data_IF_525805616025
#
_entry.id   IF_525805616025
#
_cell.length_a   1.000
_cell.length_b   1.000
_cell.length_c   1.000
_cell.angle_alpha   90.00
_cell.angle_beta   90.00
_cell.angle_gamma   90.00
#
_symmetry.space_group_name_H-M   'P 1'
#
loop_
_entity.id
_entity.type
_entity.pdbx_description
1 polymer ?
#
# COMPACT_ATOMS: atom_id res chain seq x y z
N UNK A 1 -1.33 6.10 -6.77
CA UNK A 1 -1.66 6.83 -8.31
C UNK A 1 -0.85 8.56 -7.90
N UNK A 2 -0.30 9.20 -8.62
CA UNK A 2 0.98 9.97 -7.69
C UNK A 2 2.37 9.58 -8.65
N UNK A 3 3.47 9.72 -7.61
CA UNK A 3 5.01 9.74 -7.50
C UNK A 3 5.00 7.79 -8.12
N UNK A 4 3.85 6.92 -7.41
CA UNK A 4 4.42 5.68 -7.95
C UNK A 4 3.66 5.03 -9.13
N UNK A 5 2.89 5.80 -9.68
CA UNK A 5 2.69 6.06 -11.18
C UNK A 5 3.64 6.51 -11.89
N UNK A 6 4.44 7.46 -12.03
CA UNK A 6 5.56 7.81 -12.60
C UNK A 6 6.92 6.46 -12.61
N UNK A 7 6.80 5.64 -11.72
CA UNK A 7 8.10 4.90 -11.52
C UNK A 7 7.68 3.75 -12.54
N UNK A 8 6.40 3.79 -13.09
CA UNK A 8 5.77 2.70 -14.52
C UNK A 8 6.10 3.85 -16.00
N UNK A 9 7.23 3.02 -16.86
CA UNK A 9 7.30 3.87 -17.76
C UNK A 9 5.85 3.53 -18.81
N UNK A 10 5.77 4.93 -19.37
CA UNK A 10 4.17 5.07 -20.62
C UNK A 10 2.98 4.59 -19.75
N UNK A 11 3.00 4.98 -18.20
CA UNK A 11 1.95 4.53 -17.65
C UNK A 11 0.79 6.05 -17.84
N UNK A 12 -0.18 5.46 -18.71
CA UNK A 12 -1.51 6.36 -18.78
C UNK A 12 -2.38 6.15 -18.04
N UNK A 13 -3.55 7.09 -17.74
CA UNK A 13 -4.49 7.16 -17.14
C UNK A 13 -5.77 6.37 -16.88
N UNK A 14 -5.61 5.80 -17.78
CA UNK A 14 -6.90 4.34 -18.25
C UNK A 14 -6.28 3.01 -18.21
N UNK A 15 -4.74 2.77 -17.85
CA UNK A 15 -4.08 1.24 -17.66
C UNK A 15 -3.76 1.33 -16.02
N UNK A 16 -3.64 -0.09 -16.20
CA UNK A 16 -2.87 -0.59 -14.85
C UNK A 16 -1.75 -0.63 -15.00
N UNK A 17 -1.20 0.12 -13.68
CA UNK A 17 0.09 0.34 -13.66
C UNK A 17 1.17 -0.53 -12.67
N UNK A 18 1.16 -1.61 -13.81
CA UNK A 18 1.89 -2.35 -12.55
C UNK A 18 3.39 -2.50 -13.00
N UNK A 19 3.94 -2.69 -11.97
CA UNK A 19 5.92 -2.87 -11.86
C UNK A 19 6.34 -4.29 -11.65
N UNK A 20 7.24 -4.60 -12.29
CA UNK A 20 7.61 -6.36 -12.41
C UNK A 20 8.66 -5.85 -11.78
N UNK A 21 9.48 -6.70 -10.40
CA UNK A 21 10.26 -6.42 -9.80
C UNK A 21 10.82 -7.39 -9.42
N UNK A 22 12.60 -7.29 -9.85
CA UNK A 22 13.27 -9.12 -9.48
C UNK A 22 13.30 -9.45 -8.14
N UNK A 23 12.51 -10.76 -7.35
CA UNK A 23 12.71 -11.10 -6.67
C UNK A 23 14.13 -11.37 -5.55
N UNK A 24 13.88 -11.28 -4.63
CA UNK A 24 15.22 -11.26 -3.58
C UNK A 24 14.59 -11.89 -2.07
N UNK A 25 15.77 -13.33 -2.33
CA UNK A 25 15.43 -13.95 -1.26
C UNK A 25 15.74 -13.37 0.26
N UNK A 26 14.24 -13.74 0.89
CA UNK A 26 14.55 -13.33 2.57
C UNK A 26 13.87 -11.79 2.79
N UNK A 27 14.39 -11.17 1.53
CA UNK A 27 13.53 -9.55 1.64
C UNK A 27 11.93 -9.50 2.26
N UNK A 28 12.06 -8.33 3.23
CA UNK A 28 10.53 -7.82 3.84
C UNK A 28 9.66 -6.62 2.95
N UNK A 29 8.95 -6.76 3.41
CA UNK A 29 8.50 -5.51 2.37
C UNK A 29 8.89 -3.49 2.63
N UNK A 30 9.57 -3.97 3.89
CA UNK A 30 10.07 -2.59 3.79
C UNK A 30 11.59 -2.04 3.13
N UNK A 31 12.14 -3.34 2.90
CA UNK A 31 13.18 -3.38 2.48
C UNK A 31 12.68 -3.61 0.70
N UNK A 32 12.11 -3.91 0.12
CA UNK A 32 12.11 -3.72 -1.14
C UNK A 32 11.47 -2.14 -1.54
N UNK A 33 10.16 -1.34 -0.59
CA UNK A 33 10.00 -0.08 -0.69
C UNK A 33 11.24 0.65 -0.76
N UNK A 34 12.10 0.37 0.02
CA UNK A 34 13.49 1.27 0.33
C UNK A 34 14.31 0.89 -0.86
N UNK A 35 14.43 -0.21 -1.77
CA UNK A 35 15.06 -0.95 -2.64
C UNK A 35 14.36 0.43 -4.17
N UNK A 36 13.12 0.26 -3.85
CA UNK A 36 12.19 0.85 -5.11
C UNK A 36 12.43 2.50 -5.30
N UNK A 37 13.23 2.75 -4.17
CA UNK A 37 13.92 3.95 -4.03
C UNK A 37 12.69 4.93 -3.07
N UNK A 38 12.19 4.39 -2.22
CA UNK A 38 10.53 5.52 -2.36
C UNK A 38 10.43 5.04 -0.07
N UNK A 39 9.96 5.49 0.44
CA UNK A 39 9.98 5.98 1.96
C UNK A 39 8.82 5.04 2.60
N UNK A 40 8.72 4.52 3.77
CA UNK A 40 7.69 3.99 4.63
C UNK A 40 6.55 5.13 4.45
N UNK A 41 7.03 6.05 4.93
CA UNK A 41 5.98 7.54 5.39
C UNK A 41 5.35 7.99 3.96
N UNK A 42 5.66 7.93 2.60
CA UNK A 42 5.23 8.22 1.63
C UNK A 42 3.93 7.11 1.27
N UNK A 43 4.20 6.35 1.41
CA UNK A 43 3.42 4.90 1.75
C UNK A 43 1.89 5.18 2.67
N UNK A 44 0.58 4.73 2.01
CA UNK A 44 -0.24 4.25 2.55
C UNK A 44 -0.59 3.34 3.11
N UNK A 45 -2.32 2.21 3.58
CA UNK A 45 -1.85 0.83 3.53
C UNK A 45 -1.92 0.64 2.09
N UNK A 46 -0.65 -0.60 2.29
CA UNK A 46 -0.56 -1.20 1.20
C UNK A 46 -0.64 -2.99 1.92
N UNK A 47 -0.41 -3.75 0.59
CA UNK A 47 -1.03 -5.12 0.40
C UNK A 47 -0.56 -6.08 -0.17
N UNK A 48 -0.09 -7.18 0.50
CA UNK A 48 0.83 -8.65 -0.22
C UNK A 48 -0.43 -9.72 -0.25
N UNK A 49 -0.59 -9.83 -1.59
CA UNK A 49 -1.70 -11.27 -1.93
C UNK A 49 -3.11 -10.54 -1.25
N UNK A 50 -3.39 -9.36 -1.09
CA UNK A 50 -4.89 -8.86 -0.15
C UNK A 50 -4.68 -8.93 0.83
N UNK A 51 -4.00 -9.18 1.94
CA UNK A 51 -3.83 -9.54 2.96
C UNK A 51 -2.99 -7.64 3.51
N UNK A 52 -3.34 -6.72 4.76
CA UNK A 52 -2.51 -5.78 4.86
C UNK A 52 -0.49 -5.92 5.19
N UNK A 53 -0.06 -5.34 4.55
CA UNK A 53 1.64 -5.23 4.56
C UNK A 53 2.11 -4.91 6.02
N UNK A 54 2.89 -5.16 6.74
CA UNK A 54 3.83 -4.81 8.07
C UNK A 54 5.15 -4.62 7.14
N UNK A 55 5.84 -3.60 7.46
CA UNK A 55 7.15 -3.98 7.12
C UNK A 55 8.14 -4.73 7.53
N UNK A 56 7.48 -5.93 8.11
CA UNK A 56 8.74 -7.05 8.49
C UNK A 56 7.86 -8.26 7.81
N UNK A 57 6.73 -7.99 6.83
CA UNK A 57 6.19 -8.77 5.84
C UNK A 57 7.07 -9.96 5.32
N UNK A 58 7.49 -10.74 5.23
CA UNK A 58 8.63 -11.81 4.05
C UNK A 58 7.90 -11.25 3.28
N UNK A 59 8.52 -11.32 2.43
CA UNK A 59 8.15 -11.33 0.34
C UNK A 59 8.39 -12.86 -0.10
N UNK A 60 7.64 -13.19 -0.79
CA UNK A 60 8.11 -14.84 -1.81
C UNK A 60 8.22 -14.63 -3.05
N UNK A 61 8.53 -15.57 -3.96
CA UNK A 61 8.52 -15.02 -5.27
C UNK A 61 6.64 -15.50 -5.83
N UNK A 62 6.42 -14.33 -6.81
CA UNK A 62 5.01 -14.38 -7.29
C UNK A 62 4.15 -13.55 -6.62
N UNK A 63 5.18 -13.07 -5.37
CA UNK A 63 4.08 -11.92 -4.76
C UNK A 63 3.55 -11.00 -5.19
N UNK A 64 2.44 -10.60 -5.24
CA UNK A 64 1.53 -9.32 -5.93
C UNK A 64 1.04 -8.59 -4.37
N UNK A 65 1.64 -6.93 -5.04
CA UNK A 65 2.29 -6.16 -3.86
C UNK A 65 0.93 -5.12 -4.57
N UNK A 66 -0.07 -4.43 -3.70
CA UNK A 66 -0.69 -3.24 -3.53
C UNK A 66 -0.08 -2.37 -3.17
N UNK A 67 0.57 -1.22 -3.87
CA UNK A 67 1.08 0.18 -3.41
C UNK A 67 0.07 0.94 -3.66
N UNK A 68 -0.24 1.63 -2.42
CA UNK A 68 -0.90 2.84 -2.20
C UNK A 68 -0.13 4.07 -1.57
N UNK A 69 -0.32 5.27 -1.81
CA UNK A 69 0.08 6.46 -1.68
C UNK A 69 -0.65 6.81 -0.15
N UNK A 70 0.41 7.61 0.89
CA UNK A 70 -0.05 7.84 2.27
C UNK A 70 -1.68 8.48 2.25
N UNK A 71 -1.76 9.51 1.24
CA UNK A 71 -2.96 9.81 1.45
C UNK A 71 -4.44 9.30 0.70
N UNK A 72 -4.26 8.11 0.60
CA UNK A 72 -5.10 7.22 0.18
C UNK A 72 -5.42 6.25 1.42
N UNK A 73 -6.93 6.42 2.29
CA UNK A 73 -7.48 6.07 3.01
C UNK A 73 -8.84 4.74 2.81
N UNK A 74 -8.19 3.54 3.11
CA UNK A 74 -9.35 2.68 3.22
C UNK A 74 -10.78 3.07 3.35
N UNK A 75 -11.59 2.72 2.51
CA UNK A 75 -13.05 3.11 3.02
C UNK A 75 -13.94 1.59 3.50
N UNK A 76 -14.79 1.89 4.47
CA UNK A 76 -15.72 1.31 5.01
C UNK A 76 -14.98 -0.21 4.83
N UNK A 77 -15.57 -1.49 4.08
CA UNK A 77 -14.70 -2.74 3.97
C UNK A 77 -13.21 -2.76 4.62
N UNK A 78 -12.23 -2.19 3.86
CA UNK A 78 -11.19 -2.15 3.71
C UNK A 78 -10.74 -1.83 4.93
N UNK A 79 -11.55 -0.70 6.42
CA UNK A 79 -10.74 -0.66 7.27
C UNK A 79 -11.44 -1.95 8.22
N UNK A 80 -12.41 -2.86 7.69
CA UNK A 80 -12.42 -4.04 8.69
C UNK A 80 -11.38 -4.70 8.49
N UNK A 81 -10.51 -4.62 7.34
CA UNK A 81 -9.31 -5.80 6.95
C UNK A 81 -8.35 -5.42 8.38
N UNK A 82 -8.30 -4.35 9.15
CA UNK A 82 -7.20 -3.64 9.73
C UNK A 82 -7.29 -3.78 11.20
N UNK A 83 -8.92 -4.50 11.24
CA UNK A 83 -9.08 -4.65 12.48
C UNK A 83 -10.35 -2.95 12.87
N UNK A 84 -10.73 -2.79 13.65
CA UNK A 84 -11.78 -1.48 14.16
C UNK A 84 -10.85 -1.19 14.98
N UNK A 85 -9.79 -0.65 14.84
CA UNK A 85 -8.92 0.05 16.02
C UNK A 85 -8.70 1.84 15.60
N UNK A 86 -8.85 2.61 14.13
CA UNK A 86 -8.16 3.28 14.18
C UNK A 86 -9.97 4.34 13.65
N UNK A 87 -10.91 4.24 14.70
CA UNK A 87 -11.53 5.66 14.73
C UNK A 87 -11.00 6.60 15.87
N UNK A 88 -10.06 7.37 15.27
CA UNK A 88 -9.62 8.72 16.00
C UNK A 88 -10.42 9.37 15.73
N UNK A 89 -10.67 10.04 17.23
CA UNK A 89 -11.85 11.17 17.51
C UNK A 89 -13.62 10.58 17.05
N UNK A 90 -13.81 10.41 18.21
CA UNK A 90 -16.09 11.24 18.55
C UNK A 90 -15.64 11.83 16.96
N UNK A 91 -16.50 11.89 16.13
CA UNK A 91 -17.55 12.67 15.46
C UNK A 91 -18.47 13.49 16.15
N UNK A 92 -18.37 13.88 17.10
CA UNK A 92 -19.32 14.54 17.52
C UNK A 92 -20.54 15.19 16.39
N UNK A 93 -21.69 14.38 16.27
CA UNK A 93 -22.73 14.32 15.33
C UNK A 93 -24.11 15.24 15.86
N UNK A 94 -23.99 16.51 15.53
CA UNK A 94 -24.83 17.37 15.31
C UNK A 94 -26.01 17.11 14.69
N UNK A 95 -26.99 16.34 15.33
CA UNK A 95 -28.89 16.34 15.79
C UNK A 95 -29.42 17.63 15.11
N UNK A 96 -29.42 17.88 13.90
CA UNK A 96 -30.74 19.38 13.78
C UNK A 96 -31.73 18.33 13.80
#
# INVERSE_FOLDING_TARGET
>A
YGLLRSMVEGASASEDTIIHVEYVSGETFSQLIERMGLQMKELGDCFVNGTLARPDTPLADGDRIGLFPFNMTLLCGGQHLKGHGLIQSDIEVDYY
#
